data_IF_327936626876
#
_entry.id   IF_327936626876
#
_cell.length_a   1.000
_cell.length_b   1.000
_cell.length_c   1.000
_cell.angle_alpha   90.00
_cell.angle_beta   90.00
_cell.angle_gamma   90.00
#
_symmetry.space_group_name_H-M   'P 1'
#
loop_
_entity.id
_entity.type
_entity.pdbx_description
1 polymer ?
#
# COMPACT_ATOMS: atom_id res chain seq x y z
N UNK A 1 23.79 -16.72 55.09
CA UNK A 1 24.25 -15.83 54.22
C UNK A 1 24.88 -16.25 52.61
N UNK A 2 23.99 -16.95 51.74
CA UNK A 2 24.78 -17.83 50.46
C UNK A 2 25.15 -16.75 49.56
N UNK A 3 25.79 -16.70 49.56
CA UNK A 3 26.56 -15.52 48.35
C UNK A 3 26.31 -16.62 46.90
N UNK A 4 25.64 -15.89 46.05
CA UNK A 4 25.57 -16.21 44.90
C UNK A 4 26.36 -15.49 44.21
N UNK A 5 27.21 -16.70 43.29
CA UNK A 5 28.35 -15.89 42.32
C UNK A 5 27.78 -15.89 41.22
N UNK A 6 28.01 -14.61 40.85
CA UNK A 6 27.77 -13.80 39.59
C UNK A 6 28.27 -14.43 38.29
N UNK A 7 28.78 -15.82 38.63
CA UNK A 7 29.57 -16.52 37.44
C UNK A 7 28.24 -17.26 37.01
N UNK A 8 26.79 -17.39 36.84
CA UNK A 8 25.90 -18.02 36.05
C UNK A 8 25.21 -17.03 34.60
N UNK A 9 25.63 -15.85 34.39
CA UNK A 9 25.66 -15.01 33.62
C UNK A 9 25.69 -15.11 32.30
N UNK A 10 26.98 -15.70 31.82
CA UNK A 10 27.55 -15.85 30.75
C UNK A 10 26.73 -16.24 29.79
N UNK A 11 26.01 -17.14 28.75
CA UNK A 11 25.08 -17.20 28.01
C UNK A 11 24.10 -16.20 27.74
N UNK A 12 23.50 -15.87 28.62
CA UNK A 12 22.53 -14.63 28.60
C UNK A 12 23.08 -13.77 27.93
N UNK A 13 24.11 -12.99 28.26
CA UNK A 13 24.92 -11.67 27.70
C UNK A 13 24.59 -11.70 26.62
N UNK A 14 25.85 -13.01 25.89
CA UNK A 14 26.23 -13.33 24.81
C UNK A 14 25.04 -13.41 23.57
N UNK A 15 23.69 -13.98 24.13
CA UNK A 15 22.41 -13.55 23.35
C UNK A 15 21.64 -12.41 23.21
N UNK A 16 22.60 -11.72 24.07
CA UNK A 16 21.88 -10.33 24.60
C UNK A 16 22.42 -9.13 23.40
N UNK A 17 23.59 -9.68 23.10
CA UNK A 17 24.22 -8.60 22.20
C UNK A 17 24.18 -9.16 20.96
N UNK A 18 23.86 -10.51 20.69
CA UNK A 18 23.55 -11.05 19.19
C UNK A 18 22.36 -11.04 18.89
N UNK A 19 21.03 -10.39 19.65
CA UNK A 19 19.88 -9.66 19.71
C UNK A 19 20.11 -8.67 18.72
N UNK A 20 20.78 -7.69 19.76
CA UNK A 20 21.26 -6.28 19.62
C UNK A 20 22.11 -6.28 18.05
N UNK A 21 22.42 -6.74 18.04
CA UNK A 21 23.27 -7.13 16.58
C UNK A 21 22.57 -7.19 15.13
N UNK A 22 21.56 -8.21 15.54
CA UNK A 22 20.61 -8.80 14.68
C UNK A 22 19.44 -7.52 14.62
N UNK A 23 19.36 -6.47 15.35
CA UNK A 23 18.18 -5.76 15.54
C UNK A 23 19.20 -4.09 14.87
N UNK A 24 20.25 -4.32 15.22
CA UNK A 24 21.25 -3.08 14.56
C UNK A 24 21.34 -3.49 12.64
N UNK A 25 21.56 -4.84 12.70
CA UNK A 25 21.35 -5.21 11.59
C UNK A 25 20.09 -4.33 10.20
N UNK A 26 19.34 -5.20 11.32
CA UNK A 26 17.89 -4.98 10.38
C UNK A 26 17.40 -3.20 10.34
N UNK A 27 17.79 -2.60 11.93
CA UNK A 27 17.64 -1.15 11.48
C UNK A 27 18.29 -0.81 10.29
N UNK A 28 19.33 -0.89 10.00
CA UNK A 28 20.73 -0.62 9.07
C UNK A 28 20.22 -0.79 7.53
N UNK A 29 19.32 -1.98 7.34
CA UNK A 29 18.92 -2.35 6.28
C UNK A 29 17.46 -1.79 5.92
N UNK A 30 16.99 -1.61 6.77
CA UNK A 30 15.28 -0.53 6.91
C UNK A 30 15.88 0.79 6.43
N UNK A 31 17.18 1.40 7.61
CA UNK A 31 17.20 2.91 7.07
C UNK A 31 17.65 3.14 5.94
N UNK A 32 18.50 2.26 5.45
CA UNK A 32 19.11 2.22 3.89
C UNK A 32 17.52 2.06 3.23
N UNK A 33 17.15 1.53 2.91
CA UNK A 33 15.84 0.72 2.38
C UNK A 33 14.97 2.67 2.22
N UNK A 34 14.57 3.10 3.40
CA UNK A 34 13.82 4.51 3.42
C UNK A 34 14.63 4.93 2.50
N UNK A 35 16.01 5.00 3.08
CA UNK A 35 16.73 6.40 1.81
C UNK A 35 16.98 6.57 0.95
N UNK A 36 17.58 4.99 -0.10
CA UNK A 36 16.84 4.55 -1.49
C UNK A 36 15.46 5.29 -1.94
N UNK A 37 14.59 4.62 -1.24
CA UNK A 37 13.20 4.73 -1.41
C UNK A 37 13.07 6.79 -1.79
N UNK A 38 13.43 7.44 -0.67
CA UNK A 38 13.14 8.76 -0.66
C UNK A 38 14.04 9.23 -2.04
N UNK A 39 15.27 8.51 -2.26
CA UNK A 39 16.14 8.87 -3.59
C UNK A 39 15.41 8.96 -4.47
N UNK A 40 14.65 7.75 -4.63
CA UNK A 40 13.78 7.54 -5.97
C UNK A 40 12.81 7.97 -5.63
N UNK A 41 11.91 8.82 -4.93
CA UNK A 41 10.44 9.51 -4.75
C UNK A 41 11.53 10.71 -5.38
N UNK A 42 12.96 11.40 -4.93
CA UNK A 42 13.18 12.57 -5.38
C UNK A 42 13.32 13.07 -7.20
N UNK A 43 14.01 11.48 -7.79
CA UNK A 43 14.61 11.61 -8.59
C UNK A 43 13.20 11.32 -9.64
N UNK A 44 12.31 10.68 -9.71
CA UNK A 44 10.75 10.39 -10.01
C UNK A 44 9.68 12.16 -9.97
N UNK A 45 9.96 12.76 -8.63
CA UNK A 45 9.41 14.06 -8.65
C UNK A 45 9.92 15.00 -9.47
N UNK A 46 11.39 15.13 -9.51
CA UNK A 46 12.22 15.96 -10.38
C UNK A 46 11.85 15.24 -11.88
N UNK A 47 11.92 14.44 -12.62
CA UNK A 47 11.59 14.07 -13.75
C UNK A 47 9.82 14.56 -14.25
N UNK A 48 9.03 14.36 -13.34
CA UNK A 48 7.63 15.01 -13.39
C UNK A 48 7.64 16.69 -13.50
N UNK A 49 8.47 16.86 -12.65
CA UNK A 49 8.96 19.05 -12.72
C UNK A 49 9.44 19.08 -13.60
N UNK A 50 10.45 18.61 -14.81
CA UNK A 50 11.07 18.78 -15.58
C UNK A 50 10.21 18.44 -16.87
N UNK A 51 9.25 17.45 -16.68
CA UNK A 51 8.10 17.80 -17.51
C UNK A 51 7.30 18.54 -18.11
N UNK A 52 6.83 19.20 -16.80
CA UNK A 52 5.70 20.19 -16.80
C UNK A 52 6.63 21.69 -17.46
N UNK A 53 7.77 21.94 -16.76
CA UNK A 53 8.45 23.02 -17.42
C UNK A 53 8.85 23.06 -18.53
N UNK A 54 9.08 21.99 -19.27
CA UNK A 54 9.01 21.13 -20.72
C UNK A 54 7.92 21.62 -21.35
N UNK A 55 7.04 21.15 -21.45
CA UNK A 55 5.54 21.12 -21.64
C UNK A 55 4.90 22.81 -21.40
N UNK A 56 5.26 23.45 -20.79
CA UNK A 56 5.18 25.11 -20.65
C UNK A 56 5.95 25.60 -21.91
N UNK A 57 7.17 25.25 -21.74
CA UNK A 57 7.95 26.15 -22.64
C UNK A 57 7.61 25.88 -24.60
N UNK A 58 7.36 24.34 -24.79
CA UNK A 58 6.72 24.10 -25.99
C UNK A 58 5.61 24.93 -26.36
N UNK A 59 4.85 25.45 -25.55
CA UNK A 59 3.54 25.68 -25.94
C UNK A 59 4.02 27.38 -26.01
N UNK A 60 4.79 27.61 -25.29
CA UNK A 60 5.34 29.16 -25.32
C UNK A 60 5.67 29.60 -27.10
N UNK A 61 6.77 28.08 -27.05
CA UNK A 61 8.18 28.34 -28.12
C UNK A 61 7.41 28.18 -29.53
N UNK A 62 6.29 26.79 -29.12
CA UNK A 62 5.94 26.68 -30.68
C UNK A 62 4.51 26.44 -31.02
N UNK A 63 3.97 27.59 -30.67
CA UNK A 63 2.68 28.14 -30.43
C UNK A 63 2.47 27.91 -31.85
N UNK A 64 3.13 28.67 -32.77
CA UNK A 64 2.25 28.94 -34.30
C UNK A 64 2.78 27.67 -34.78
N UNK A 65 3.23 26.78 -34.29
CA UNK A 65 3.41 25.91 -35.38
C UNK A 65 2.23 24.57 -34.96
N UNK A 66 2.24 24.78 -33.65
CA UNK A 66 1.00 23.66 -32.95
C UNK A 66 -0.42 24.12 -33.28
N UNK A 67 -1.45 22.77 -33.57
CA UNK A 67 -2.49 22.56 -33.68
C UNK A 67 -3.76 23.16 -32.42
N UNK A 68 -4.52 23.48 -33.17
CA UNK A 68 -5.41 23.75 -31.70
C UNK A 68 -5.39 22.57 -30.74
N UNK A 69 -6.13 21.51 -31.58
CA UNK A 69 -5.78 20.11 -30.90
C UNK A 69 -4.34 19.82 -29.90
N UNK A 70 -3.24 19.82 -30.64
CA UNK A 70 -2.34 19.59 -29.94
C UNK A 70 -2.07 20.68 -28.45
N UNK A 71 -2.31 21.65 -29.07
CA UNK A 71 -2.43 22.92 -27.81
C UNK A 71 -3.01 22.72 -26.63
N UNK A 72 -4.26 21.92 -26.79
CA UNK A 72 -5.32 21.63 -26.23
C UNK A 72 -4.55 20.26 -24.74
N UNK A 73 -4.31 19.28 -25.84
CA UNK A 73 -3.45 18.20 -25.52
C UNK A 73 -2.71 18.44 -24.42
N UNK A 74 -1.77 19.52 -24.82
CA UNK A 74 -0.89 19.75 -23.62
C UNK A 74 -1.23 20.42 -22.41
N UNK A 75 -2.17 21.44 -23.09
CA UNK A 75 -2.60 22.05 -21.49
C UNK A 75 -3.08 21.40 -20.97
N UNK A 76 -3.59 19.98 -21.36
CA UNK A 76 -4.94 19.19 -20.42
C UNK A 76 -3.52 18.67 -19.40
N UNK A 77 -2.40 18.39 -20.09
CA UNK A 77 -1.07 17.66 -19.31
C UNK A 77 -0.63 18.31 -18.23
N UNK A 78 -0.67 19.52 -18.96
CA UNK A 78 -0.12 20.44 -17.74
C UNK A 78 -1.31 20.71 -16.83
N UNK A 79 -2.56 20.88 -16.73
CA UNK A 79 -3.45 20.68 -15.44
C UNK A 79 -3.74 19.64 -15.00
N UNK A 80 -3.48 18.44 -15.60
CA UNK A 80 -3.50 17.29 -14.86
C UNK A 80 -2.24 17.03 -13.85
N UNK A 81 -1.07 17.42 -14.74
CA UNK A 81 -0.23 17.49 -13.37
C UNK A 81 -0.19 18.42 -12.20
N UNK A 82 -0.29 19.92 -12.69
CA UNK A 82 -0.53 20.55 -11.28
C UNK A 82 -1.50 20.00 -10.89
N UNK A 83 -2.70 19.68 -10.96
CA UNK A 83 -3.70 18.70 -9.83
C UNK A 83 -3.34 17.89 -9.17
N UNK A 84 -2.59 17.07 -9.74
CA UNK A 84 -1.87 15.53 -9.53
C UNK A 84 -1.04 16.55 -8.25
N UNK A 85 -0.24 17.61 -8.33
CA UNK A 85 0.77 17.90 -6.85
C UNK A 85 0.03 18.52 -5.75
N UNK A 86 -1.19 19.14 -6.52
CA UNK A 86 -1.87 19.79 -5.28
C UNK A 86 -2.53 18.85 -4.44
N UNK A 87 -3.59 18.42 -5.25
CA UNK A 87 -4.29 16.92 -4.38
C UNK A 87 -3.51 15.63 -3.96
N UNK A 88 -1.84 15.96 -4.11
CA UNK A 88 -1.48 14.55 -4.12
C UNK A 88 -2.13 13.33 -4.42
N UNK A 89 -2.97 13.49 -5.70
CA UNK A 89 -3.76 12.23 -6.58
C UNK A 89 -3.38 11.73 -7.86
N UNK A 90 -3.02 11.04 -8.34
CA UNK A 90 -1.94 10.96 -9.57
C UNK A 90 -2.94 10.48 -10.54
N UNK A 91 -4.64 10.06 -10.33
CA UNK A 91 -5.35 9.60 -11.24
C UNK A 91 -6.82 10.48 -11.16
N UNK A 92 -6.92 11.04 -12.28
CA UNK A 92 -7.51 12.06 -12.53
C UNK A 92 -8.91 12.04 -12.20
N UNK A 93 -9.62 10.83 -12.36
CA UNK A 93 -10.88 9.94 -11.98
C UNK A 93 -11.18 10.08 -10.60
N UNK A 94 -10.28 10.11 -10.27
CA UNK A 94 -10.41 9.57 -8.48
C UNK A 94 -10.36 11.31 -8.19
N UNK A 95 -9.61 12.46 -8.43
CA UNK A 95 -9.25 13.52 -8.46
C UNK A 95 -10.97 14.56 -8.11
N UNK A 96 -11.37 14.22 -9.60
CA UNK A 96 -12.47 14.35 -10.31
C UNK A 96 -13.90 14.28 -9.36
N UNK A 97 -13.89 12.91 -8.92
CA UNK A 97 -14.68 12.00 -7.38
C UNK A 97 -14.50 12.77 -6.25
N UNK A 98 -12.95 13.36 -6.16
CA UNK A 98 -13.14 14.13 -4.79
C UNK A 98 -13.95 15.66 -5.02
N UNK A 99 -13.91 16.03 -6.38
CA UNK A 99 -14.23 17.41 -6.34
C UNK A 99 -15.77 17.34 -6.62
N UNK A 100 -16.10 16.24 -7.35
CA UNK A 100 -17.85 15.96 -7.39
C UNK A 100 -18.19 15.69 -5.64
N UNK A 101 -17.57 14.98 -4.44
CA UNK A 101 -17.79 14.93 -3.62
C UNK A 101 -17.33 15.46 -2.63
N UNK A 102 -16.93 16.74 -2.80
CA UNK A 102 -16.35 17.85 -1.71
C UNK A 102 -17.17 18.63 -0.84
N UNK A 103 -18.38 18.33 -1.37
CA UNK A 103 -19.63 19.02 -1.06
C UNK A 103 -20.44 17.98 -0.20
N UNK A 104 -20.01 16.90 -0.19
CA UNK A 104 -20.86 15.82 0.54
C UNK A 104 -20.07 15.32 1.96
N UNK A 105 -20.74 14.97 2.99
CA UNK A 105 -20.09 14.34 3.94
C UNK A 105 -20.40 12.54 3.61
N UNK A 106 -19.19 12.21 3.26
CA UNK A 106 -18.70 11.06 2.76
C UNK A 106 -17.68 9.90 3.82
N UNK A 107 -18.48 8.84 4.53
CA UNK A 107 -17.61 7.96 5.38
C UNK A 107 -16.30 7.78 4.96
N UNK A 108 -15.36 7.48 5.91
CA UNK A 108 -14.18 7.44 5.89
C UNK A 108 -13.96 5.68 4.97
N UNK A 109 -14.81 4.74 5.23
CA UNK A 109 -15.01 3.55 4.65
C UNK A 109 -14.99 3.44 3.34
N UNK A 110 -16.06 4.00 2.87
CA UNK A 110 -16.46 4.69 1.78
C UNK A 110 -15.18 5.24 0.64
N UNK A 111 -14.48 5.93 1.27
CA UNK A 111 -13.11 6.23 0.62
C UNK A 111 -12.08 5.30 0.72
N UNK A 112 -11.95 4.18 1.53
CA UNK A 112 -10.86 3.26 1.85
C UNK A 112 -11.13 2.32 0.45
N UNK A 113 -12.94 1.94 0.55
CA UNK A 113 -12.77 0.75 -0.70
C UNK A 113 -12.55 2.07 -1.97
N UNK A 114 -13.21 2.86 -2.31
CA UNK A 114 -12.87 3.44 -3.59
C UNK A 114 -11.01 3.74 -3.80
N UNK A 115 -10.37 4.11 -2.82
CA UNK A 115 -8.96 4.05 -3.03
C UNK A 115 -8.64 3.00 -3.52
N UNK A 116 -8.81 1.78 -3.24
CA UNK A 116 -8.16 -0.09 -3.71
C UNK A 116 -9.10 -0.19 -4.81
N UNK A 117 -9.76 0.75 -5.69
CA UNK A 117 -10.46 0.02 -6.53
C UNK A 117 -10.41 0.99 -7.59
N UNK A 118 -9.39 2.78 -7.52
CA UNK A 118 -9.31 3.87 -8.18
C UNK A 118 -8.84 3.69 -9.69
N UNK A 119 -8.08 2.23 -10.19
CA UNK A 119 -7.53 1.62 -11.70
C UNK A 119 -9.04 1.41 -11.88
N UNK A 120 -10.22 0.95 -11.56
CA UNK A 120 -11.66 0.31 -11.98
C UNK A 120 -12.61 1.63 -11.86
N UNK A 121 -12.68 2.62 -11.47
CA UNK A 121 -13.33 3.46 -10.95
C UNK A 121 -13.45 4.63 -12.69
N UNK A 122 -14.53 4.71 -13.27
CA UNK A 122 -14.80 5.69 -14.12
C UNK A 122 -15.72 6.41 -14.30
N UNK A 123 -16.42 8.02 -14.44
CA UNK A 123 -16.87 8.88 -14.49
C UNK A 123 -17.56 8.91 -15.91
N UNK A 124 -19.03 8.55 -15.95
CA UNK A 124 -19.39 9.06 -17.24
C UNK A 124 -21.04 9.64 -17.28
N UNK A 125 -20.62 10.97 -17.95
CA UNK A 125 -22.16 11.51 -17.48
C UNK A 125 -22.82 12.22 -16.44
N UNK A 126 -21.58 12.12 -15.06
CA UNK A 126 -21.41 12.43 -13.75
C UNK A 126 -22.42 11.23 -12.97
N UNK A 127 -22.44 9.83 -13.75
CA UNK A 127 -22.42 8.94 -12.64
C UNK A 127 -21.32 8.32 -12.40
N UNK A 128 -20.76 7.60 -11.31
CA UNK A 128 -19.58 6.95 -10.93
C UNK A 128 -19.98 5.57 -11.59
N UNK A 129 -18.84 5.07 -12.20
CA UNK A 129 -18.94 3.13 -12.75
C UNK A 129 -17.99 2.57 -11.99
N UNK A 130 -18.41 1.33 -12.18
CA UNK A 130 -16.90 -0.05 -11.59
C UNK A 130 -17.03 -0.56 -12.38
N UNK A 131 -16.00 -0.72 -13.52
CA UNK A 131 -15.44 -1.86 -14.39
C UNK A 131 -14.32 -2.98 -13.98
N UNK A 132 -14.88 -3.85 -12.81
CA UNK A 132 -13.74 -5.11 -12.47
C UNK A 132 -13.42 -5.99 -13.34
N UNK A 133 -12.85 -5.95 -14.03
CA UNK A 133 -11.78 -6.79 -14.81
C UNK A 133 -11.43 -8.36 -14.48
N UNK A 134 -12.06 -9.47 -15.52
CA UNK A 134 -11.24 -10.78 -15.01
C UNK A 134 -10.31 -10.99 -14.10
N UNK A 135 -8.99 -10.34 -13.97
CA UNK A 135 -8.04 -9.86 -13.54
C UNK A 135 -8.14 -9.69 -12.14
N UNK A 136 -8.80 -8.45 -12.03
CA UNK A 136 -9.12 -8.18 -10.75
C UNK A 136 -9.81 -9.52 -9.76
N UNK A 137 -10.68 -10.15 -10.43
CA UNK A 137 -11.47 -11.10 -9.89
C UNK A 137 -10.59 -12.92 -9.51
N UNK A 138 -9.47 -12.41 -10.32
CA UNK A 138 -8.24 -13.84 -10.65
C UNK A 138 -7.29 -13.12 -9.18
N UNK A 139 -7.23 -12.08 -9.06
CA UNK A 139 -5.93 -11.34 -7.89
C UNK A 139 -7.19 -11.43 -6.67
N UNK A 140 -8.18 -10.94 -6.17
CA UNK A 140 -8.82 -11.22 -5.51
C UNK A 140 -8.78 -12.86 -4.75
N UNK A 141 -9.20 -14.15 -5.71
CA UNK A 141 -9.03 -15.32 -5.15
C UNK A 141 -7.86 -15.92 -5.24
N UNK A 142 -6.81 -15.22 -5.43
CA UNK A 142 -5.10 -15.73 -5.49
C UNK A 142 -5.10 -15.01 -3.75
N UNK A 143 -5.72 -13.86 -3.36
CA UNK A 143 -4.98 -13.00 -2.54
C UNK A 143 -5.79 -13.98 -0.93
N UNK A 144 -6.79 -14.62 -1.54
CA UNK A 144 -7.98 -15.15 -0.16
C UNK A 144 -7.03 -16.40 -0.24
N UNK A 145 -6.41 -17.10 -1.30
CA UNK A 145 -6.25 -18.38 -1.27
C UNK A 145 -4.61 -18.45 -0.70
N UNK A 146 -3.61 -17.20 -0.61
CA UNK A 146 -2.74 -17.28 -0.30
C UNK A 146 -2.67 -16.77 1.38
N UNK A 147 -3.73 -16.18 1.46
CA UNK A 147 -4.05 -16.02 3.15
C UNK A 147 -4.42 -17.11 3.78
N UNK A 148 -5.31 -17.86 3.08
CA UNK A 148 -5.76 -19.34 3.77
C UNK A 148 -4.62 -20.54 3.94
N UNK A 149 -3.63 -20.56 2.23
CA UNK A 149 -2.53 -21.08 2.63
C UNK A 149 -1.66 -20.66 3.93
N UNK A 150 -1.41 -19.34 4.23
CA UNK A 150 -0.71 -18.49 5.95
C UNK A 150 -1.20 -18.94 6.62
N UNK A 151 -2.36 -18.67 6.40
CA UNK A 151 -3.05 -19.28 7.70
C UNK A 151 -2.96 -20.89 8.14
N UNK A 152 -3.03 -21.77 7.23
CA UNK A 152 -2.59 -23.27 7.38
C UNK A 152 -0.96 -23.76 7.73
N UNK A 153 -0.27 -22.47 6.99
CA UNK A 153 1.10 -23.24 7.84
C UNK A 153 1.39 -22.58 9.07
N UNK A 154 0.74 -21.46 9.30
CA UNK A 154 0.67 -21.03 10.94
C UNK A 154 0.12 -22.12 11.36
N UNK A 155 -0.66 -23.04 11.40
CA UNK A 155 -1.66 -23.78 12.02
C UNK A 155 -0.77 -25.29 12.34
N UNK A 156 -0.05 -25.78 11.07
CA UNK A 156 0.85 -26.82 11.13
C UNK A 156 1.63 -26.83 11.71
N UNK A 157 2.10 -24.94 12.01
CA UNK A 157 3.60 -24.57 12.99
C UNK A 157 3.55 -24.89 14.49
N UNK A 158 2.08 -24.05 14.45
CA UNK A 158 1.32 -24.22 16.32
C UNK A 158 1.86 -25.68 16.55
N UNK A 159 1.26 -26.80 15.81
CA UNK A 159 0.79 -27.93 15.74
C UNK A 159 2.22 -28.74 16.26
N UNK A 160 3.40 -28.52 15.35
CA UNK A 160 4.97 -28.66 15.09
C UNK A 160 5.71 -28.72 16.63
N UNK A 161 5.41 -27.02 16.90
CA UNK A 161 5.73 -26.44 18.25
C UNK A 161 5.42 -27.61 19.20
N UNK A 162 4.12 -27.55 19.65
CA UNK A 162 3.27 -28.55 20.33
C UNK A 162 4.07 -30.32 20.84
N UNK A 163 3.76 -30.65 19.24
CA UNK A 163 4.78 -32.05 19.50
C UNK A 163 5.79 -31.65 20.16
N UNK A 164 6.87 -31.31 19.60
CA UNK A 164 8.21 -31.36 19.96
C UNK A 164 8.77 -30.96 21.37
N UNK A 165 9.78 -31.85 21.96
CA UNK A 165 9.83 -31.44 23.30
C UNK A 165 9.90 -30.10 23.70
N UNK A 166 9.71 -29.23 25.04
CA UNK A 166 10.38 -28.35 25.18
C UNK A 166 11.90 -28.04 25.60
N UNK A 167 12.46 -29.07 25.81
CA UNK A 167 14.43 -29.74 25.73
C UNK A 167 14.86 -28.76 24.00
N UNK A 168 14.28 -29.27 23.31
CA UNK A 168 14.98 -29.09 21.84
C UNK A 168 14.65 -27.45 21.21
N UNK A 169 14.50 -26.78 21.58
CA UNK A 169 14.47 -25.25 21.20
C UNK A 169 15.38 -24.30 22.10
N UNK A 170 17.06 -24.21 21.70
CA UNK A 170 17.77 -22.90 21.69
C UNK A 170 16.67 -22.36 22.13
N UNK A 171 16.76 -21.02 23.28
CA UNK A 171 16.06 -20.02 23.74
C UNK A 171 16.16 -18.89 22.22
N UNK A 172 17.21 -18.94 21.54
CA UNK A 172 17.51 -17.54 20.72
C UNK A 172 16.88 -18.40 19.07
N UNK A 173 16.40 -19.47 18.46
CA UNK A 173 15.92 -20.09 17.74
C UNK A 173 14.52 -19.71 18.15
N UNK A 174 14.04 -19.71 19.37
CA UNK A 174 12.70 -19.90 19.62
C UNK A 174 12.07 -18.36 19.22
N UNK A 175 12.54 -17.22 19.67
CA UNK A 175 12.34 -15.83 19.28
C UNK A 175 12.12 -15.45 18.08
N UNK A 176 13.52 -15.68 17.19
CA UNK A 176 13.34 -15.82 15.38
C UNK A 176 12.17 -16.88 14.88
N UNK A 177 11.77 -18.00 15.60
CA UNK A 177 10.73 -18.66 15.17
C UNK A 177 9.05 -17.96 15.28
N UNK A 178 8.94 -17.03 17.11
CA UNK A 178 8.32 -16.31 17.10
C UNK A 178 8.05 -15.28 16.16
N UNK A 179 9.43 -14.26 15.54
CA UNK A 179 8.89 -13.41 14.85
C UNK A 179 8.78 -13.51 13.12
N UNK A 180 8.74 -14.67 12.49
CA UNK A 180 8.65 -15.50 11.41
C UNK A 180 7.23 -15.36 11.71
N UNK A 181 6.46 -16.48 12.62
CA UNK A 181 4.76 -16.58 12.99
C UNK A 181 4.06 -15.06 12.85
N UNK A 182 5.05 -13.93 13.39
CA UNK A 182 4.22 -12.79 13.68
C UNK A 182 4.25 -12.32 12.41
N UNK A 183 4.99 -12.17 11.46
CA UNK A 183 5.30 -11.53 9.93
C UNK A 183 4.50 -12.36 8.97
N UNK A 184 4.00 -13.69 9.48
CA UNK A 184 3.45 -14.50 8.84
C UNK A 184 1.66 -14.63 9.15
N UNK A 185 1.06 -14.16 10.19
CA UNK A 185 0.13 -13.87 10.84
C UNK A 185 -0.19 -12.51 10.07
N UNK A 186 0.95 -11.38 10.24
CA UNK A 186 0.74 -9.84 9.79
C UNK A 186 -0.13 -10.08 8.40
N UNK A 187 0.93 -10.59 7.36
CA UNK A 187 1.06 -11.10 5.74
C UNK A 187 -0.78 -11.61 5.50
N UNK A 188 -0.70 -12.31 6.13
CA UNK A 188 -2.25 -13.49 6.09
C UNK A 188 -3.21 -12.74 5.91
N UNK A 189 -3.70 -11.43 7.05
CA UNK A 189 -4.83 -10.89 7.92
C UNK A 189 -4.51 -9.66 6.41
N UNK A 190 -3.56 -9.28 5.79
CA UNK A 190 -3.61 -7.88 5.01
C UNK A 190 -4.16 -8.76 3.89
N UNK A 191 -3.47 -9.81 3.25
CA UNK A 191 -4.18 -10.35 2.24
C UNK A 191 -5.62 -10.73 2.54
N UNK A 192 -6.45 -11.14 3.52
CA UNK A 192 -7.56 -11.59 3.59
C UNK A 192 -8.37 -9.71 3.45
N UNK A 193 -7.78 -8.86 4.32
CA UNK A 193 -8.10 -7.20 4.01
C UNK A 193 -8.30 -6.60 3.00
N UNK A 194 -6.95 -6.69 1.61
CA UNK A 194 -6.52 -6.09 0.88
C UNK A 194 -7.48 -5.59 -0.31
N UNK A 195 -8.32 -6.54 -0.57
CA UNK A 195 -9.37 -6.83 -2.23
C UNK A 195 -10.61 -6.97 -1.39
N UNK A 196 -11.01 -5.44 -1.47
CA UNK A 196 -13.27 -5.82 -1.00
C UNK A 196 -13.63 -6.61 -2.09
N UNK A 197 -14.83 -7.17 -1.62
CA UNK A 197 -15.14 -7.82 -2.16
C UNK A 197 -16.29 -7.26 -3.62
N UNK A 198 -16.67 -7.66 -4.48
CA UNK A 198 -17.48 -6.65 -5.77
C UNK A 198 -18.65 -6.42 -5.14
N UNK A 199 -19.88 -7.03 -4.42
CA UNK A 199 -20.55 -6.55 -3.72
C UNK A 199 -20.28 -5.29 -2.99
N UNK A 200 -19.85 -5.37 -2.42
CA UNK A 200 -19.25 -4.26 -1.46
C UNK A 200 -18.66 -3.46 -2.28
N UNK A 201 -18.13 -3.16 -3.11
CA UNK A 201 -17.82 -2.01 -3.99
C UNK A 201 -18.95 -1.73 -4.77
N UNK A 202 -20.18 -2.47 -5.28
CA UNK A 202 -21.40 -2.48 -5.90
C UNK A 202 -22.19 -1.21 -4.64
N UNK A 203 -22.11 -1.79 -3.72
CA UNK A 203 -22.84 -0.95 -2.53
C UNK A 203 -22.59 0.38 -2.71
N UNK A 204 -21.00 0.56 -2.27
CA UNK A 204 -20.53 1.49 -2.16
C UNK A 204 -20.52 3.06 -3.29
N UNK A 205 -20.69 2.36 -4.65
CA UNK A 205 -20.93 3.16 -5.96
C UNK A 205 -22.22 3.64 -5.96
N UNK A 206 -23.24 2.91 -5.53
CA UNK A 206 -24.32 2.85 -5.42
C UNK A 206 -24.88 4.17 -4.46
N UNK A 207 -24.27 3.71 -2.96
CA UNK A 207 -24.42 4.86 -2.28
C UNK A 207 -24.11 6.55 -3.11
N UNK A 208 -22.96 5.98 -3.77
CA UNK A 208 -22.35 7.39 -3.86
C UNK A 208 -23.36 8.14 -5.06
N UNK A 209 -23.77 7.13 -5.88
CA UNK A 209 -24.80 7.62 -7.34
C UNK A 209 -25.95 8.42 -6.21
N UNK A 210 -26.60 7.59 -5.91
CA UNK A 210 -27.59 8.82 -4.67
C UNK A 210 -27.09 9.76 -4.62
N UNK A 211 -26.06 9.83 -3.61
CA UNK A 211 -26.07 11.10 -3.54
C UNK A 211 -25.80 12.33 -4.12
N UNK A 212 -24.99 11.92 -5.34
CA UNK A 212 -24.60 12.48 -6.53
C UNK A 212 -25.99 12.95 -7.17
N UNK A 213 -27.51 11.77 -7.19
CA UNK A 213 -28.57 12.22 -7.57
C UNK A 213 -29.82 12.94 -6.82
N UNK A 214 -29.47 13.41 -5.87
CA UNK A 214 -30.23 13.68 -5.01
C UNK A 214 -29.71 15.43 -4.84
N UNK A 215 -29.18 15.80 -5.47
CA UNK A 215 -28.29 16.98 -5.72
C UNK A 215 -28.63 17.86 -6.76
#
# INVERSE_FOLDING_TARGET
MIFFSTQDLGPFSEYLELIKTILGLIGSVIASLITLFKIGQKYFKSGESNRLIRNKEYLIQYNEFLSGTDKEYIRTKINDTVMANITQEKNKTFRDLKIILSNYTVTSDIWFILKKVKRYLYIDKGILYVKLDTAYTVNYWMEKFMGCILALWLALFILLVYIDSPDTFETGKYYLLLLIVFVISIASIWFFINSPRKSKVNTVVNEINKIISES
#
